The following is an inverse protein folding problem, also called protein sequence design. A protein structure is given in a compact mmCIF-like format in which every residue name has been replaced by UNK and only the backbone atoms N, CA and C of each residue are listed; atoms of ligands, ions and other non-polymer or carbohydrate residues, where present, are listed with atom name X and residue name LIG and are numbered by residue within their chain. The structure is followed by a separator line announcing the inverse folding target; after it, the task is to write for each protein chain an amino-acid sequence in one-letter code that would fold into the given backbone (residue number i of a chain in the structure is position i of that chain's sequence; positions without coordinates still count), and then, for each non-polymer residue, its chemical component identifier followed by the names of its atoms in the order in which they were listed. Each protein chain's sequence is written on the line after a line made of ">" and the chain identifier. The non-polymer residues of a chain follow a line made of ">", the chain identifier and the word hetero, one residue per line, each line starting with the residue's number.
data_IF_004942906146
#
_entry.id   IF_004942906146
#
_cell.length_a   1.000
_cell.length_b   1.000
_cell.length_c   1.000
_cell.angle_alpha   90.00
_cell.angle_beta   90.00
_cell.angle_gamma   90.00
#
_symmetry.space_group_name_H-M   'P 1'
#
loop_
_entity.id
_entity.type
_entity.pdbx_description
1 polymer ?
#
# COMPACT_ATOMS: atom_id res chain seq x y z
N UNK A 1 -48.39 14.05 36.51
CA UNK A 1 -48.29 13.95 34.99
C UNK A 1 -46.84 14.88 34.11
N UNK A 2 -46.16 14.40 34.09
CA UNK A 2 -45.68 15.47 32.38
C UNK A 2 -44.87 14.82 31.45
N UNK A 3 -45.38 15.49 30.23
CA UNK A 3 -45.38 14.59 29.41
C UNK A 3 -43.90 14.80 28.43
N UNK A 4 -43.39 14.19 27.98
CA UNK A 4 -41.81 13.86 27.44
C UNK A 4 -41.92 14.00 26.34
N UNK A 5 -41.12 15.41 25.89
CA UNK A 5 -40.65 16.37 24.78
C UNK A 5 -39.40 15.28 24.43
N UNK A 6 -39.00 15.04 23.41
CA UNK A 6 -37.95 14.10 22.64
C UNK A 6 -38.16 14.08 20.80
N UNK A 7 -38.38 15.26 20.58
CA UNK A 7 -38.70 14.84 19.38
C UNK A 7 -37.43 15.38 18.38
N UNK A 8 -36.20 14.29 18.33
CA UNK A 8 -35.11 14.79 17.69
C UNK A 8 -35.22 15.01 16.41
N UNK A 9 -35.06 16.71 16.10
CA UNK A 9 -34.98 17.16 14.72
C UNK A 9 -33.55 16.29 14.79
N UNK A 10 -33.57 15.81 13.33
CA UNK A 10 -32.18 15.39 12.39
C UNK A 10 -31.98 16.38 11.40
N UNK A 11 -30.95 17.38 12.13
CA UNK A 11 -30.61 18.30 11.10
C UNK A 11 -29.26 17.62 10.17
N UNK A 12 -30.29 17.53 8.69
CA UNK A 12 -29.44 16.98 8.10
C UNK A 12 -28.52 18.35 7.17
N UNK A 13 -27.11 18.25 7.57
CA UNK A 13 -26.54 19.50 7.21
C UNK A 13 -26.53 19.85 5.47
N UNK A 14 -26.79 21.15 5.74
CA UNK A 14 -26.80 22.04 4.07
C UNK A 14 -25.28 21.26 3.12
N UNK A 15 -25.59 21.49 2.10
CA UNK A 15 -24.33 20.99 1.29
C UNK A 15 -23.11 22.47 1.31
N UNK A 16 -23.63 23.40 2.03
CA UNK A 16 -22.63 24.40 2.12
C UNK A 16 -21.85 24.21 2.90
N UNK A 17 -22.55 23.87 4.21
CA UNK A 17 -21.64 23.40 5.55
C UNK A 17 -20.69 22.52 5.81
N UNK A 18 -21.49 21.38 4.78
CA UNK A 18 -20.32 20.53 4.34
C UNK A 18 -18.70 20.97 3.55
N UNK A 19 -18.94 21.40 2.41
CA UNK A 19 -17.64 22.67 2.01
C UNK A 19 -16.93 22.83 2.92
N UNK A 20 -17.46 24.10 3.46
CA UNK A 20 -16.83 24.79 4.49
C UNK A 20 -16.14 24.43 5.82
N UNK A 21 -16.06 22.63 5.85
CA UNK A 21 -15.99 22.12 6.96
C UNK A 21 -15.17 21.08 5.82
N UNK A 22 -15.11 20.60 5.17
CA UNK A 22 -14.35 20.02 4.49
C UNK A 22 -13.01 20.98 3.69
N UNK A 23 -13.28 22.09 3.68
CA UNK A 23 -12.28 23.18 3.12
C UNK A 23 -11.30 23.00 4.46
N UNK A 24 -12.06 23.62 5.95
CA UNK A 24 -11.29 24.01 6.86
C UNK A 24 -10.39 22.79 7.38
N UNK A 25 -11.05 21.26 6.98
CA UNK A 25 -10.12 20.34 7.19
C UNK A 25 -9.10 19.82 6.36
N UNK A 26 -9.08 19.83 5.18
CA UNK A 26 -8.25 20.12 4.42
C UNK A 26 -7.40 21.09 4.30
N UNK A 27 -7.53 22.25 5.03
CA UNK A 27 -6.41 24.01 5.38
C UNK A 27 -5.79 23.11 6.53
N UNK A 28 -6.75 22.85 7.80
CA UNK A 28 -5.60 22.62 8.55
C UNK A 28 -4.49 21.37 8.50
N UNK A 29 -5.19 20.02 7.34
CA UNK A 29 -4.77 18.93 7.90
C UNK A 29 -2.92 19.78 6.44
N UNK A 30 -3.50 20.63 5.28
CA UNK A 30 -2.36 21.00 4.87
C UNK A 30 -1.71 22.01 5.44
N UNK A 31 -2.21 22.51 6.90
CA UNK A 31 -1.34 23.28 7.33
C UNK A 31 -0.46 22.67 8.29
N UNK A 32 -0.31 21.48 9.15
CA UNK A 32 0.14 20.43 10.00
C UNK A 32 1.15 19.84 8.79
N UNK A 33 0.64 19.66 7.93
CA UNK A 33 1.49 18.64 6.94
C UNK A 33 2.20 19.24 5.43
N UNK A 34 2.17 20.85 5.16
CA UNK A 34 1.79 21.44 4.15
C UNK A 34 3.41 20.92 3.32
N UNK A 35 4.39 20.76 3.85
CA UNK A 35 5.45 20.43 2.45
C UNK A 35 5.45 18.92 2.20
N UNK A 36 4.84 18.23 2.67
CA UNK A 36 4.54 16.92 2.38
C UNK A 36 3.12 16.99 1.35
N UNK A 37 2.03 17.60 1.97
CA UNK A 37 1.03 17.83 0.24
C UNK A 37 1.48 18.47 -0.50
N UNK A 38 2.54 19.35 -0.66
CA UNK A 38 3.13 20.14 -1.99
C UNK A 38 3.63 18.92 -2.62
N UNK A 39 4.51 18.18 -1.66
CA UNK A 39 5.28 17.23 -2.51
C UNK A 39 4.48 16.13 -3.43
N UNK A 40 3.01 15.46 -3.20
CA UNK A 40 2.30 15.13 -3.93
C UNK A 40 1.63 15.44 -4.72
N UNK A 41 1.75 16.64 -4.49
CA UNK A 41 0.81 17.66 -5.74
C UNK A 41 1.65 17.88 -7.16
N UNK A 42 2.93 18.09 -6.17
CA UNK A 42 3.76 17.97 -7.74
C UNK A 42 4.27 16.78 -8.50
N UNK A 43 4.14 15.73 -7.34
CA UNK A 43 4.24 13.89 -8.33
C UNK A 43 2.94 14.28 -9.01
N UNK A 44 1.90 14.39 -8.36
CA UNK A 44 0.60 14.18 -9.79
C UNK A 44 0.81 14.87 -10.82
N UNK A 45 1.06 15.85 -10.73
CA UNK A 45 1.39 17.18 -11.71
C UNK A 45 2.57 16.54 -12.82
N UNK A 46 3.72 16.15 -12.27
CA UNK A 46 4.32 15.45 -12.67
C UNK A 46 4.26 13.77 -13.54
N UNK A 47 3.36 12.98 -13.03
CA UNK A 47 2.40 12.07 -13.42
C UNK A 47 1.93 12.79 -15.00
N UNK A 48 0.91 13.50 -14.86
CA UNK A 48 0.10 14.01 -15.47
C UNK A 48 0.64 14.30 -17.02
N UNK A 49 1.60 15.68 -16.42
CA UNK A 49 2.62 16.20 -17.23
C UNK A 49 3.66 14.84 -17.88
N UNK A 50 3.64 13.79 -17.66
CA UNK A 50 3.89 12.34 -18.37
C UNK A 50 2.84 11.66 -19.08
N UNK A 51 1.97 12.01 -19.05
CA UNK A 51 0.36 11.54 -19.98
C UNK A 51 0.03 10.32 -18.87
N UNK A 52 0.69 9.97 -17.62
CA UNK A 52 0.30 8.77 -16.68
C UNK A 52 -1.32 8.81 -16.47
N UNK A 53 -1.71 9.64 -16.14
CA UNK A 53 -3.16 10.03 -15.88
C UNK A 53 -4.04 10.08 -16.67
N UNK A 54 -3.46 10.87 -18.44
CA UNK A 54 -4.49 10.31 -19.70
C UNK A 54 -4.79 9.52 -19.62
N UNK A 55 -3.13 8.28 -20.03
CA UNK A 55 -3.38 6.87 -20.50
C UNK A 55 -4.08 6.12 -19.19
N UNK A 56 -4.43 6.54 -17.93
CA UNK A 56 -5.47 5.90 -17.69
C UNK A 56 -6.84 6.01 -17.78
N UNK A 57 -6.97 7.12 -17.88
CA UNK A 57 -8.34 8.27 -18.33
C UNK A 57 -8.79 7.37 -19.35
N UNK A 58 -7.75 7.10 -20.40
CA UNK A 58 -7.85 6.59 -22.29
C UNK A 58 -8.33 5.14 -22.09
N UNK A 59 -7.57 4.27 -21.00
CA UNK A 59 -7.78 3.18 -20.70
C UNK A 59 -8.88 2.83 -19.77
N UNK A 60 -9.71 3.90 -18.82
CA UNK A 60 -10.95 3.71 -18.45
C UNK A 60 -12.41 3.51 -19.90
N UNK A 61 -11.90 4.65 -20.18
CA UNK A 61 -13.06 5.29 -21.56
C UNK A 61 -13.01 4.23 -22.50
N UNK A 62 -11.92 3.62 -22.90
CA UNK A 62 -12.08 2.70 -23.76
C UNK A 62 -12.10 0.97 -23.20
N UNK A 63 -12.59 0.93 -22.52
CA UNK A 63 -12.32 -0.46 -21.63
C UNK A 63 -12.73 -1.72 -21.67
N UNK A 64 -13.28 -2.21 -22.47
CA UNK A 64 -13.67 -3.08 -23.27
C UNK A 64 -13.36 -3.47 -24.54
N UNK A 65 -12.54 -2.16 -25.51
CA UNK A 65 -12.01 -2.71 -26.21
C UNK A 65 -10.11 -2.79 -26.14
N UNK A 66 -10.38 -1.97 -25.08
CA UNK A 66 -8.82 -2.43 -24.68
C UNK A 66 -8.75 -3.45 -23.80
N UNK A 67 -9.53 -3.98 -23.00
CA UNK A 67 -9.40 -5.34 -22.25
C UNK A 67 -9.51 -7.01 -23.28
N UNK A 68 -10.41 -6.72 -24.76
CA UNK A 68 -10.19 -7.74 -25.73
C UNK A 68 -8.80 -7.99 -26.44
N UNK A 69 -8.59 -6.61 -26.90
CA UNK A 69 -6.79 -6.95 -27.33
C UNK A 69 -6.00 -7.31 -26.18
N UNK A 70 -6.32 -6.54 -24.92
CA UNK A 70 -4.98 -7.22 -23.81
C UNK A 70 -5.21 -8.83 -23.95
N UNK A 71 -7.01 -9.43 -23.82
CA UNK A 71 -6.32 -10.98 -23.74
C UNK A 71 -5.98 -11.32 -24.95
N UNK A 72 -6.36 -10.96 -25.75
CA UNK A 72 -5.63 -11.63 -27.22
C UNK A 72 -3.80 -11.91 -26.95
N UNK A 73 -3.21 -10.69 -26.25
CA UNK A 73 -1.79 -10.53 -25.74
C UNK A 73 -1.28 -11.02 -24.75
N UNK A 74 -1.94 -11.49 -23.93
CA UNK A 74 -2.09 -12.09 -22.64
C UNK A 74 -2.35 -13.93 -22.95
N UNK A 75 -2.97 -14.14 -23.78
CA UNK A 75 -2.67 -15.59 -24.35
C UNK A 75 -1.94 -15.98 -24.84
N UNK A 76 -0.54 -15.31 -25.33
CA UNK A 76 0.39 -15.68 -25.98
C UNK A 76 1.09 -16.15 -25.12
N UNK A 77 1.89 -17.44 -25.39
CA UNK A 77 2.95 -17.98 -24.96
C UNK A 77 4.35 -17.42 -23.85
N UNK A 78 4.73 -16.19 -24.66
CA UNK A 78 5.55 -15.18 -23.54
C UNK A 78 4.70 -15.12 -22.66
N UNK A 79 3.45 -14.87 -22.35
CA UNK A 79 2.73 -13.96 -21.12
C UNK A 79 2.33 -15.58 -20.12
N UNK A 80 2.53 -16.64 -20.49
CA UNK A 80 2.73 -17.96 -19.61
C UNK A 80 3.01 -17.64 -18.52
N UNK A 81 4.39 -17.16 -18.41
CA UNK A 81 5.19 -17.11 -16.84
C UNK A 81 4.61 -16.00 -16.23
N UNK A 82 4.45 -15.16 -16.99
CA UNK A 82 4.15 -13.76 -15.96
C UNK A 82 2.61 -13.88 -15.50
N UNK A 83 1.75 -14.41 -16.18
CA UNK A 83 0.09 -14.47 -15.86
C UNK A 83 0.78 -15.48 -14.31
N UNK A 84 1.23 -16.85 -14.94
CA UNK A 84 1.82 -17.56 -13.56
C UNK A 84 2.95 -17.21 -12.64
N UNK A 85 3.42 -16.00 -12.64
CA UNK A 85 4.10 -15.31 -11.52
C UNK A 85 3.21 -14.13 -10.56
N UNK A 86 2.56 -13.64 -11.95
CA UNK A 86 1.31 -12.53 -11.33
C UNK A 86 0.42 -13.12 -10.26
N UNK A 87 -0.05 -14.26 -10.73
CA UNK A 87 -1.37 -14.80 -10.17
C UNK A 87 -0.65 -15.69 -9.23
N UNK A 88 0.44 -15.98 -8.58
CA UNK A 88 1.35 -16.98 -7.57
C UNK A 88 1.80 -15.10 -6.73
N UNK A 89 1.83 -14.43 -7.32
CA UNK A 89 2.12 -12.88 -6.32
C UNK A 89 0.58 -12.91 -5.54
N UNK A 90 -0.62 -12.82 -6.63
CA UNK A 90 -2.10 -12.66 -6.06
C UNK A 90 -2.36 -13.95 -4.60
N UNK A 91 -2.00 -14.99 -4.92
CA UNK A 91 -1.97 -15.89 -4.24
C UNK A 91 -0.94 -15.79 -2.66
N UNK A 92 -0.22 -15.48 -3.19
CA UNK A 92 0.67 -15.01 -1.80
C UNK A 92 0.04 -13.87 -0.91
N UNK A 93 -0.67 -12.67 -1.45
CA UNK A 93 -1.00 -11.39 -0.87
C UNK A 93 -2.21 -12.19 -0.39
N UNK A 94 -3.02 -13.24 -1.48
CA UNK A 94 -4.27 -13.51 -0.46
C UNK A 94 -4.18 -14.73 0.75
N UNK A 95 -3.15 -15.37 0.85
CA UNK A 95 -2.40 -16.35 2.17
C UNK A 95 -2.21 -15.39 3.20
N UNK A 96 -1.78 -13.92 2.81
CA UNK A 96 -1.45 -13.26 3.90
C UNK A 96 -2.75 -12.87 5.30
N UNK A 97 -2.58 -13.14 6.29
CA UNK A 97 -3.69 -13.21 7.37
C UNK A 97 -4.01 -11.47 7.18
N UNK A 98 -5.44 -10.81 7.19
CA UNK A 98 -5.59 -9.13 6.75
C UNK A 98 -5.06 -8.76 8.40
N UNK A 99 -5.36 -8.92 9.12
CA UNK A 99 -4.72 -8.26 10.44
C UNK A 99 -3.40 -8.27 10.59
N UNK A 100 -2.13 -9.36 10.37
CA UNK A 100 -1.18 -9.00 9.45
C UNK A 100 -0.83 -7.86 8.90
N UNK A 101 -1.16 -8.35 7.93
CA UNK A 101 -1.38 -7.05 6.69
C UNK A 101 -1.61 -6.05 6.75
N UNK A 102 -2.50 -5.45 7.82
CA UNK A 102 -2.89 -4.10 8.68
C UNK A 102 -1.81 -3.60 9.61
N UNK A 103 -0.80 -4.61 10.48
CA UNK A 103 -0.15 -4.81 11.39
C UNK A 103 0.98 -4.14 10.29
N UNK A 104 1.36 -4.64 9.13
CA UNK A 104 2.64 -4.25 8.55
C UNK A 104 2.60 -2.30 7.97
N UNK A 105 1.71 -3.00 7.26
CA UNK A 105 0.75 -1.29 6.85
C UNK A 105 0.89 -0.53 7.69
N UNK A 106 0.12 -0.48 9.22
CA UNK A 106 0.45 0.41 9.74
C UNK A 106 1.45 0.92 10.10
N UNK A 107 2.64 -0.31 10.55
CA UNK A 107 4.02 0.13 10.86
C UNK A 107 4.80 0.89 9.75
N UNK A 108 4.46 0.68 8.57
CA UNK A 108 5.07 1.25 7.62
C UNK A 108 4.84 2.71 8.02
N UNK A 109 3.34 2.64 7.65
CA UNK A 109 2.81 4.49 8.08
C UNK A 109 3.34 5.06 9.12
N UNK A 110 3.65 4.36 10.46
CA UNK A 110 3.80 5.33 11.19
C UNK A 110 5.49 5.45 11.81
N UNK A 111 6.18 4.58 10.16
CA UNK A 111 7.26 4.96 10.23
C UNK A 111 8.12 5.85 9.43
N UNK A 112 7.04 6.40 8.16
CA UNK A 112 7.04 7.12 7.27
C UNK A 112 6.86 8.64 8.25
N UNK A 113 5.68 8.67 9.22
CA UNK A 113 5.68 9.79 10.10
C UNK A 113 6.49 10.03 10.98
N UNK A 114 7.19 9.21 11.45
CA UNK A 114 8.47 9.08 12.42
C UNK A 114 9.45 9.81 11.68
N UNK A 115 9.59 9.31 10.68
CA UNK A 115 10.97 9.82 9.74
C UNK A 115 10.88 11.03 9.16
N UNK A 116 9.46 11.45 8.89
CA UNK A 116 9.19 13.22 8.26
C UNK A 116 9.33 14.50 9.38
N UNK A 117 8.80 13.57 10.97
CA UNK A 117 9.15 14.07 11.68
C UNK A 117 10.38 14.70 12.72
N UNK A 118 11.34 13.64 12.46
CA UNK A 118 12.75 13.98 12.49
C UNK A 118 13.59 14.56 12.06
N UNK A 119 12.79 15.04 10.92
CA UNK A 119 13.85 16.58 10.29
C UNK A 119 15.60 16.02 8.99
N UNK A 120 15.79 14.94 9.62
CA UNK A 120 17.01 14.92 8.43
C UNK A 120 18.16 14.49 9.47
N UNK A 121 17.67 15.08 10.56
CA UNK A 121 19.24 15.52 11.25
C UNK A 121 19.46 15.13 12.72
N UNK A 122 19.12 13.42 12.36
CA UNK A 122 19.31 12.60 13.69
C UNK A 122 20.79 12.35 13.73
N UNK A 123 21.57 12.95 15.04
CA UNK A 123 22.71 12.77 15.18
C UNK A 123 23.09 10.83 14.95
N UNK A 124 24.51 10.23 14.40
CA UNK A 124 24.91 9.23 14.50
C UNK A 124 24.71 8.40 16.04
N UNK A 125 24.90 9.36 16.61
CA UNK A 125 24.62 8.48 18.03
C UNK A 125 23.07 8.27 18.50
N UNK A 126 22.00 9.49 18.24
CA UNK A 126 20.94 9.09 18.51
C UNK A 126 20.56 7.76 17.69
N UNK A 127 20.79 7.56 16.27
CA UNK A 127 20.31 6.06 15.50
C UNK A 127 21.37 4.93 15.89
N UNK A 128 22.19 5.30 16.50
CA UNK A 128 23.02 4.02 17.41
C UNK A 128 22.25 3.69 17.98
N UNK A 129 21.82 4.49 18.90
CA UNK A 129 20.88 4.40 20.15
C UNK A 129 19.15 3.67 19.75
N UNK A 130 18.90 4.00 19.01
CA UNK A 130 17.43 3.75 18.37
C UNK A 130 17.69 2.35 18.04
N UNK A 131 18.95 1.79 17.38
CA UNK A 131 19.13 0.39 16.72
C UNK A 131 18.55 -0.52 18.66
N UNK A 132 19.13 -0.21 19.36
CA UNK A 132 18.92 -0.67 21.02
C UNK A 132 17.19 -0.67 21.70
N UNK A 133 16.51 -0.10 20.90
CA UNK A 133 15.25 0.25 21.84
C UNK A 133 14.52 -1.07 20.68
N UNK A 134 13.11 -1.17 22.11
CA UNK A 134 12.58 -2.44 21.52
C UNK A 134 11.63 -3.17 20.73
N UNK A 135 11.53 -2.05 19.85
CA UNK A 135 11.00 -1.76 18.97
C UNK A 135 11.46 -1.89 17.67
N UNK A 136 12.69 -1.35 17.68
CA UNK A 136 13.67 -1.98 16.42
C UNK A 136 14.19 -2.83 16.55
N UNK A 137 13.93 -4.15 17.79
CA UNK A 137 14.87 -5.56 17.84
C UNK A 137 13.40 -5.83 17.58
N UNK A 138 12.18 -5.99 17.83
CA UNK A 138 10.94 -6.81 17.50
C UNK A 138 10.97 -6.91 15.73
N UNK A 139 11.35 -5.74 15.35
CA UNK A 139 11.44 -5.53 13.75
C UNK A 139 12.57 -6.66 13.19
N UNK A 140 13.60 -6.11 13.86
CA UNK A 140 15.07 -7.13 13.57
C UNK A 140 14.41 -8.09 13.74
N UNK A 141 13.88 -8.92 15.00
CA UNK A 141 13.27 -10.83 15.00
C UNK A 141 12.75 -10.80 14.05
N UNK A 142 11.73 -10.20 13.62
CA UNK A 142 10.83 -10.48 12.49
C UNK A 142 11.42 -10.75 11.07
N UNK A 143 12.33 -9.72 10.75
CA UNK A 143 13.22 -9.35 9.57
C UNK A 143 13.74 -11.11 9.75
N UNK A 144 15.12 -11.14 10.61
CA UNK A 144 15.49 -12.71 10.72
C UNK A 144 14.71 -13.64 10.66
N UNK A 145 13.56 -13.88 11.16
CA UNK A 145 12.24 -14.92 10.95
C UNK A 145 11.86 -15.22 9.65
N UNK A 146 11.62 -14.22 9.15
CA UNK A 146 11.27 -14.01 7.38
C UNK A 146 12.72 -15.06 6.38
N UNK A 147 14.03 -14.19 6.73
CA UNK A 147 15.13 -15.00 5.99
C UNK A 147 15.00 -16.39 6.68
N UNK A 148 14.77 -16.59 7.53
CA UNK A 148 15.05 -18.24 7.81
C UNK A 148 13.76 -18.72 7.03
N UNK A 149 13.02 -18.27 7.30
CA UNK A 149 11.75 -19.31 6.74
C UNK A 149 12.16 -19.12 5.21
N UNK A 150 12.83 -18.27 4.38
CA UNK A 150 13.19 -18.58 3.02
C UNK A 150 14.29 -19.20 2.83
N UNK A 151 15.26 -19.43 4.08
CA UNK A 151 16.05 -20.38 3.72
C UNK A 151 15.68 -21.97 3.86
N UNK A 152 14.87 -22.19 4.82
CA UNK A 152 14.41 -23.25 4.77
C UNK A 152 13.27 -23.91 3.78
N UNK A 153 12.86 -23.06 3.25
CA UNK A 153 12.15 -23.12 2.38
C UNK A 153 12.84 -23.23 0.86
N UNK A 154 14.35 -22.76 0.47
CA UNK A 154 15.16 -22.71 -0.57
C UNK A 154 15.88 -24.55 -0.34
N UNK A 155 15.92 -24.43 0.92
CA UNK A 155 16.73 -26.25 1.21
C UNK A 155 15.76 -27.72 1.34
N UNK A 156 14.35 -27.22 0.96
CA UNK A 156 13.05 -28.36 0.77
C UNK A 156 12.90 -28.01 -0.46
N UNK A 157 13.08 -26.97 -1.43
CA UNK A 157 13.43 -27.61 -3.32
C UNK A 157 14.05 -27.72 -3.66
N UNK A 158 15.65 -27.48 -2.79
CA UNK A 158 17.21 -27.93 -3.19
C UNK A 158 16.97 -30.03 -3.15
N UNK A 159 16.55 -30.24 -2.12
CA UNK A 159 16.22 -31.68 -1.66
C UNK A 159 14.85 -32.92 -2.34
N UNK A 160 14.25 -31.77 -3.21
CA UNK A 160 13.60 -32.67 -4.30
C UNK A 160 14.21 -33.46 -5.19
N UNK A 161 14.48 -35.20 -5.16
CA UNK A 161 15.55 -35.21 -6.80
C UNK A 161 14.66 -35.02 -7.75
N UNK A 162 15.45 -34.89 -8.27
CA UNK A 162 14.88 -34.51 -10.10
C UNK A 162 14.61 -35.84 -10.48
N UNK A 163 13.45 -36.18 -10.46
CA UNK A 163 13.33 -37.86 -10.58
C UNK A 163 12.10 -37.39 -12.15
N UNK A 164 12.81 -38.49 -12.75
CA UNK A 164 11.82 -38.28 -14.49
C UNK A 164 12.01 -37.78 -15.55
N UNK A 165 13.13 -37.74 -16.11
CA UNK A 165 12.48 -37.23 -17.71
C UNK A 165 12.03 -38.43 -18.10
N UNK A 166 10.95 -38.90 -17.97
CA UNK A 166 10.13 -40.38 -18.90
C UNK A 166 9.09 -40.13 -19.01
N UNK A 167 8.72 -39.41 -20.35
CA UNK A 167 7.45 -39.25 -21.35
C UNK A 167 7.94 -39.58 -22.63
N UNK A 168 7.58 -40.91 -23.03
CA UNK A 168 8.00 -41.22 -24.70
C UNK A 168 7.21 -40.40 -25.21
#
# INVERSE_FOLDING_TARGET
>A
MAKAIRQIKRVDPAPEEWQAASLSAVVQAAAENGESLIKLLEIIKQLDGMGVLNAMEGLLQNRVDVAEIALGQLNQPAMYHVIKNGMNVLKFLGSIDPEQLQTILSGITSGFEKAAQSGGQESLWKLGKSMRSPEVKRSLAMMAGVLAGMGEAMEQNHSLPKGGTDIG
#
